data_IF_110196151467
#
_entry.id   IF_110196151467
#
_cell.length_a   1.000
_cell.length_b   1.000
_cell.length_c   1.000
_cell.angle_alpha   90.00
_cell.angle_beta   90.00
_cell.angle_gamma   90.00
#
_symmetry.space_group_name_H-M   'P 1'
#
loop_
_entity.id
_entity.type
_entity.pdbx_description
1 polymer ?
#
# COMPACT_ATOMS: atom_id res chain seq x y z
N UNK A 1 -34.38 27.41 -14.46
CA UNK A 1 -32.72 26.57 -14.43
C UNK A 1 -32.57 25.76 -14.65
N UNK A 2 -32.83 24.21 -15.78
CA UNK A 2 -32.77 23.15 -15.34
C UNK A 2 -31.35 22.69 -15.04
N UNK A 3 -31.51 21.70 -14.64
CA UNK A 3 -29.64 21.27 -14.23
C UNK A 3 -29.60 20.18 -15.03
N UNK A 4 -28.50 20.15 -15.61
CA UNK A 4 -28.34 19.07 -16.58
C UNK A 4 -27.68 17.99 -15.76
N UNK A 5 -28.52 16.71 -15.39
CA UNK A 5 -28.40 15.71 -15.09
C UNK A 5 -26.96 15.19 -15.97
N UNK A 6 -25.92 15.25 -15.82
CA UNK A 6 -24.40 14.89 -16.03
C UNK A 6 -24.73 13.05 -16.27
N UNK A 7 -24.89 12.52 -17.79
CA UNK A 7 -24.96 11.23 -18.18
C UNK A 7 -23.47 10.69 -17.61
N UNK A 8 -23.53 9.83 -16.87
CA UNK A 8 -22.95 9.35 -16.50
C UNK A 8 -21.91 8.13 -17.59
N UNK A 9 -20.93 8.35 -17.42
CA UNK A 9 -19.44 8.33 -18.80
C UNK A 9 -19.88 6.47 -19.07
N UNK A 10 -20.40 5.97 -19.57
CA UNK A 10 -20.66 4.78 -19.93
C UNK A 10 -20.18 3.81 -20.80
N UNK A 11 -18.53 4.63 -20.91
CA UNK A 11 -17.34 4.07 -21.25
C UNK A 11 -15.93 3.77 -20.38
N UNK A 12 -16.66 3.22 -19.45
CA UNK A 12 -15.66 2.44 -18.37
C UNK A 12 -15.78 0.76 -18.59
N UNK A 13 -14.62 0.15 -18.24
CA UNK A 13 -14.73 -1.59 -18.16
C UNK A 13 -15.84 -1.47 -16.87
N UNK A 14 -16.56 -2.83 -17.15
CA UNK A 14 -17.46 -3.04 -16.21
C UNK A 14 -16.52 -3.98 -14.95
N UNK A 15 -16.67 -3.76 -14.17
CA UNK A 15 -16.17 -4.48 -12.82
C UNK A 15 -15.81 -5.71 -12.69
N UNK A 16 -16.54 -6.68 -13.25
CA UNK A 16 -17.13 -7.94 -13.47
C UNK A 16 -15.77 -8.40 -14.69
N UNK A 17 -15.53 -7.64 -15.74
CA UNK A 17 -14.94 -8.16 -16.86
C UNK A 17 -13.34 -8.00 -16.13
N UNK A 18 -13.18 -6.88 -15.18
CA UNK A 18 -12.00 -6.70 -14.54
C UNK A 18 -11.74 -8.00 -13.42
N UNK A 19 -12.66 -8.28 -12.44
CA UNK A 19 -12.34 -9.39 -11.57
C UNK A 19 -13.10 -10.81 -12.29
N UNK A 20 -13.15 -11.30 -13.46
CA UNK A 20 -12.82 -12.09 -14.60
C UNK A 20 -11.31 -12.27 -15.02
N UNK A 21 -10.81 -11.05 -15.60
CA UNK A 21 -8.99 -11.15 -15.41
C UNK A 21 -8.43 -11.47 -14.59
N UNK A 22 -8.61 -10.77 -13.11
CA UNK A 22 -7.72 -11.23 -12.37
C UNK A 22 -8.13 -12.40 -11.77
N UNK A 23 -8.96 -13.72 -12.20
CA UNK A 23 -9.35 -14.64 -11.82
C UNK A 23 -8.81 -15.84 -12.96
N UNK A 24 -8.26 -15.02 -14.34
CA UNK A 24 -7.89 -15.93 -15.01
C UNK A 24 -6.01 -15.52 -15.53
N UNK A 25 -5.59 -13.85 -15.14
CA UNK A 25 -4.50 -13.99 -14.66
C UNK A 25 -3.50 -14.14 -13.91
N UNK A 26 -4.27 -14.69 -12.86
CA UNK A 26 -3.90 -15.14 -11.42
C UNK A 26 -3.51 -13.72 -10.68
N UNK A 27 -4.53 -13.66 -8.99
CA UNK A 27 -4.38 -12.85 -8.74
C UNK A 27 -3.54 -11.36 -8.17
N UNK A 28 -2.58 -11.69 -8.86
CA UNK A 28 -1.26 -10.84 -8.75
C UNK A 28 -0.99 -10.63 -10.43
N UNK A 29 -1.05 -9.29 -10.56
CA UNK A 29 -0.68 -8.29 -12.18
C UNK A 29 0.49 -7.70 -12.54
N UNK A 30 1.34 -7.89 -12.80
CA UNK A 30 2.52 -6.78 -12.93
C UNK A 30 2.41 -5.74 -14.44
N UNK A 31 2.01 -4.80 -13.99
CA UNK A 31 2.30 -3.84 -15.03
C UNK A 31 3.51 -3.65 -16.01
N UNK A 32 3.31 -3.05 -17.04
CA UNK A 32 4.56 -2.75 -17.86
C UNK A 32 5.26 -1.13 -17.16
N UNK A 33 4.64 -0.66 -16.04
CA UNK A 33 5.02 0.40 -15.16
C UNK A 33 6.32 -0.32 -13.94
N UNK A 34 5.85 -1.24 -13.68
CA UNK A 34 6.42 -1.92 -12.78
C UNK A 34 5.45 -1.97 -11.18
N UNK A 35 4.46 -1.90 -11.54
CA UNK A 35 2.99 -1.16 -10.51
C UNK A 35 3.09 -2.89 -10.49
N UNK A 36 2.57 -3.52 -9.21
CA UNK A 36 1.80 -4.73 -8.73
C UNK A 36 0.82 -4.79 -8.79
N UNK A 37 -0.41 -5.15 -9.51
CA UNK A 37 -1.64 -5.39 -8.47
C UNK A 37 -2.11 -6.62 -8.19
N UNK A 38 -2.74 -6.68 -6.66
CA UNK A 38 -3.22 -7.69 -6.42
C UNK A 38 -4.84 -7.48 -5.59
N UNK A 39 -5.90 -8.62 -6.12
CA UNK A 39 -6.82 -8.68 -5.98
C UNK A 39 -7.16 -9.73 -4.36
N UNK A 40 -7.54 -9.40 -3.80
CA UNK A 40 -7.76 -9.81 -2.20
C UNK A 40 -9.29 -11.05 -1.93
N UNK A 41 -9.11 -11.88 -1.70
CA UNK A 41 -10.38 -12.30 -1.36
C UNK A 41 -11.68 -11.32 -1.14
N UNK A 42 -11.47 -10.24 -0.37
CA UNK A 42 -12.31 -9.36 0.35
C UNK A 42 -13.11 -8.99 -0.94
N UNK A 43 -11.88 -8.59 -1.80
CA UNK A 43 -12.16 -8.32 -3.15
C UNK A 43 -11.60 -6.62 -3.46
N UNK A 44 -11.19 -6.12 -2.14
CA UNK A 44 -10.42 -5.67 -1.97
C UNK A 44 -9.22 -5.58 -3.38
N UNK A 45 -8.11 -4.28 -4.10
CA UNK A 45 -7.09 -4.78 -4.96
C UNK A 45 -6.12 -3.77 -4.32
N UNK A 46 -5.25 -3.91 -4.01
CA UNK A 46 -3.50 -3.63 -3.69
C UNK A 46 -3.01 -3.34 -4.67
N UNK A 47 -2.46 -2.15 -4.93
CA UNK A 47 -1.61 -1.40 -6.07
C UNK A 47 0.30 -1.00 -5.54
N UNK A 48 1.02 -2.07 -5.43
CA UNK A 48 2.38 -1.94 -5.45
C UNK A 48 3.13 -1.57 -6.06
N UNK A 49 4.16 -0.29 -5.57
CA UNK A 49 5.26 -0.01 -6.11
C UNK A 49 6.55 -0.01 -5.70
N UNK A 50 7.36 -0.86 -5.93
CA UNK A 50 8.90 -0.94 -5.23
C UNK A 50 9.75 0.06 -5.25
N UNK A 51 10.24 1.28 -4.42
CA UNK A 51 11.11 2.74 -4.36
C UNK A 51 12.20 2.52 -4.04
N UNK A 52 12.90 1.64 -3.31
CA UNK A 52 14.16 1.14 -2.90
C UNK A 52 13.84 -0.30 -2.32
N UNK A 53 15.58 -0.54 -2.38
CA UNK A 53 15.86 -2.09 -2.00
C UNK A 53 17.40 -1.52 -1.57
N UNK A 54 17.62 -1.66 -0.35
CA UNK A 54 19.20 -1.53 0.64
C UNK A 54 19.28 -3.28 0.86
N UNK A 55 20.29 -3.35 0.06
CA UNK A 55 20.17 -4.87 -0.06
C UNK A 55 21.83 -4.99 0.88
N UNK A 56 22.25 -4.16 1.27
CA UNK A 56 23.16 -4.06 2.81
C UNK A 56 22.64 -3.99 4.46
N UNK A 57 21.55 -3.33 3.87
CA UNK A 57 20.28 -3.06 5.13
C UNK A 57 18.96 -3.72 5.73
N UNK A 58 19.24 -4.74 4.37
CA UNK A 58 18.29 -5.36 4.49
C UNK A 58 16.90 -5.13 4.21
N UNK A 59 16.54 -3.31 3.72
CA UNK A 59 15.11 -2.39 4.01
C UNK A 59 14.49 -2.73 2.52
N UNK A 60 13.79 -3.38 2.50
CA UNK A 60 12.94 -2.74 1.09
C UNK A 60 11.87 -1.46 1.09
N UNK A 61 11.62 -0.55 0.40
CA UNK A 61 10.58 0.22 0.61
C UNK A 61 9.82 0.15 -0.64
N UNK A 62 8.21 0.16 -0.37
CA UNK A 62 7.09 -0.24 -0.96
C UNK A 62 5.96 0.71 -0.80
N UNK A 63 5.38 1.75 -1.90
CA UNK A 63 4.72 2.24 -1.92
C UNK A 63 3.41 1.88 -2.61
N UNK A 64 2.16 1.68 -1.47
CA UNK A 64 1.09 0.93 -1.60
C UNK A 64 -0.49 2.29 -1.89
N UNK A 65 -0.92 1.66 -2.85
CA UNK A 65 -2.27 2.66 -2.85
C UNK A 65 -3.26 1.22 -2.44
N UNK A 66 -4.47 1.50 -1.87
CA UNK A 66 -5.53 0.46 -1.21
C UNK A 66 -6.56 1.04 -2.19
N UNK A 67 -7.52 0.10 -2.82
CA UNK A 67 -8.65 0.62 -3.66
C UNK A 67 -9.63 -0.72 -2.90
N UNK A 68 -11.05 -0.38 -2.25
CA UNK A 68 -12.16 -1.02 -1.47
C UNK A 68 -12.50 -2.13 -2.47
N UNK A 69 -12.38 -1.96 -3.71
CA UNK A 69 -12.83 -2.71 -4.66
C UNK A 69 -12.44 -2.39 -5.99
N UNK A 70 -12.67 -3.37 -7.56
CA UNK A 70 -12.53 -3.38 -8.43
C UNK A 70 -12.95 -1.98 -9.22
N UNK A 71 -14.51 -1.86 -8.85
CA UNK A 71 -15.28 -0.34 -9.17
C UNK A 71 -14.28 0.56 -9.08
N UNK A 72 -13.56 0.92 -7.83
CA UNK A 72 -13.42 2.27 -7.44
C UNK A 72 -11.40 2.28 -8.29
N UNK A 73 -10.84 1.17 -8.50
CA UNK A 73 -9.83 0.93 -8.65
C UNK A 73 -10.14 1.48 -10.47
N UNK A 74 -10.72 0.90 -11.09
CA UNK A 74 -11.57 1.41 -12.33
C UNK A 74 -12.24 2.72 -12.57
N UNK A 75 -12.76 3.47 -11.37
CA UNK A 75 -13.24 5.03 -11.51
C UNK A 75 -12.15 5.71 -11.33
N UNK A 76 -11.17 5.39 -10.87
CA UNK A 76 -9.64 6.22 -9.77
C UNK A 76 -9.06 6.31 -10.93
N UNK A 77 -8.67 4.91 -11.56
CA UNK A 77 -7.41 5.02 -13.63
C UNK A 77 -8.42 5.41 -14.65
N UNK A 78 -9.93 5.64 -14.63
CA UNK A 78 -10.63 5.73 -16.14
C UNK A 78 -10.42 4.67 -16.89
N UNK A 79 -10.25 3.45 -16.31
CA UNK A 79 -10.19 2.01 -16.77
C UNK A 79 -10.75 1.80 -17.83
N UNK A 80 -11.08 1.81 -19.26
CA UNK A 80 -11.85 1.30 -20.35
C UNK A 80 -11.54 -0.11 -20.60
N UNK A 81 -10.83 -0.67 -20.59
CA UNK A 81 -10.34 -1.96 -20.83
C UNK A 81 -9.34 -2.37 -20.37
N UNK A 82 -8.24 -3.65 -20.25
CA UNK A 82 -8.19 -4.32 -19.62
C UNK A 82 -6.27 -3.99 -19.80
N UNK A 83 -6.06 -3.41 -20.71
CA UNK A 83 -5.01 -3.07 -21.48
C UNK A 83 -4.83 -1.80 -20.63
N UNK A 84 -5.27 -0.54 -20.00
CA UNK A 84 -5.21 0.15 -20.03
C UNK A 84 -4.79 0.57 -17.84
N UNK A 85 -4.52 -1.12 -17.63
CA UNK A 85 -3.58 -0.86 -16.28
C UNK A 85 -2.23 -0.68 -16.38
N UNK A 86 -1.78 -0.99 -17.60
CA UNK A 86 -0.60 -0.54 -17.74
C UNK A 86 0.20 0.64 -18.07
N UNK A 87 -1.28 1.77 -17.78
CA UNK A 87 -0.90 2.98 -17.39
C UNK A 87 -0.94 3.57 -16.03
N UNK A 88 -1.41 2.56 -15.00
CA UNK A 88 -0.73 2.97 -13.86
C UNK A 88 0.44 2.97 -13.34
N UNK A 89 0.74 3.90 -13.41
CA UNK A 89 2.06 4.35 -12.68
C UNK A 89 2.50 5.18 -11.14
N UNK A 90 3.89 4.89 -10.49
CA UNK A 90 4.49 5.04 -9.57
C UNK A 90 4.10 6.20 -8.79
N UNK A 91 3.73 7.54 -10.24
CA UNK A 91 3.37 8.56 -9.82
C UNK A 91 1.70 8.72 -9.41
N UNK A 92 1.07 7.89 -9.78
CA UNK A 92 -0.51 7.63 -9.63
C UNK A 92 -0.47 6.86 -8.27
N UNK A 93 0.30 6.46 -7.95
CA UNK A 93 0.36 5.98 -6.60
C UNK A 93 0.80 6.58 -5.15
N UNK A 94 1.86 7.86 -5.83
CA UNK A 94 2.29 8.88 -5.17
C UNK A 94 0.94 10.01 -4.86
N UNK A 95 0.37 10.07 -5.77
CA UNK A 95 -1.05 10.99 -5.34
C UNK A 95 -1.85 10.46 -4.47
N UNK A 96 -2.25 9.06 -4.76
CA UNK A 96 -2.93 8.30 -3.83
C UNK A 96 -2.61 8.01 -2.38
N UNK A 97 -1.09 8.01 -1.93
CA UNK A 97 -0.36 7.86 -0.62
C UNK A 97 -0.26 9.96 -0.34
N UNK A 98 -0.56 10.63 -0.84
CA UNK A 98 -0.73 11.90 -0.78
C UNK A 98 -1.77 12.49 -0.47
N UNK A 99 -2.83 11.52 -1.32
CA UNK A 99 -4.22 12.16 -0.95
C UNK A 99 -4.77 11.07 0.57
N UNK A 100 -4.12 10.22 1.20
CA UNK A 100 -4.60 9.40 2.34
C UNK A 100 -4.81 8.12 2.08
N UNK A 101 -5.07 7.94 0.43
CA UNK A 101 -6.12 6.44 0.46
C UNK A 101 -4.82 5.20 -0.02
N UNK A 102 -3.02 5.35 0.64
CA UNK A 102 -2.30 4.50 -0.07
C UNK A 102 -1.47 5.15 1.60
N UNK A 103 -0.24 4.04 1.37
CA UNK A 103 0.96 4.10 2.77
C UNK A 103 2.19 3.61 1.82
N UNK A 104 3.40 3.77 2.38
CA UNK A 104 4.34 3.25 2.25
C UNK A 104 4.84 2.50 3.26
N UNK A 105 4.87 1.22 2.63
CA UNK A 105 5.77 0.11 3.99
C UNK A 105 7.11 0.19 3.52
N UNK A 106 7.82 -0.47 4.74
CA UNK A 106 9.06 -0.77 4.71
C UNK A 106 9.75 -1.95 5.48
N UNK A 107 9.80 -2.96 4.42
CA UNK A 107 10.15 -4.05 5.37
C UNK A 107 11.97 -4.37 5.72
N UNK A 108 12.14 -4.36 7.19
CA UNK A 108 13.14 -4.22 7.76
C UNK A 108 13.55 -5.83 8.19
N UNK A 109 14.34 -6.46 7.05
CA UNK A 109 14.80 -8.37 7.63
C UNK A 109 15.32 -8.64 8.80
N UNK A 110 16.63 -6.92 9.21
CA UNK A 110 17.10 -7.52 10.53
C UNK A 110 16.14 -7.67 11.77
N UNK A 111 15.01 -7.11 11.46
CA UNK A 111 13.88 -6.98 12.65
C UNK A 111 13.01 -8.24 12.55
N UNK A 112 12.57 -8.63 11.30
CA UNK A 112 11.34 -9.54 10.91
C UNK A 112 10.14 -8.88 11.53
N UNK A 113 10.27 -7.49 10.57
CA UNK A 113 9.01 -6.32 10.68
C UNK A 113 8.55 -5.31 9.45
N UNK A 114 7.57 -5.35 9.76
CA UNK A 114 6.94 -3.78 8.49
C UNK A 114 6.69 -2.54 9.38
N UNK A 115 7.61 -1.55 8.79
CA UNK A 115 7.50 -0.43 9.44
C UNK A 115 6.07 0.54 8.13
N UNK A 116 5.01 0.86 8.48
CA UNK A 116 4.25 1.37 7.73
C UNK A 116 3.80 3.37 7.90
N UNK A 117 4.00 4.07 7.34
CA UNK A 117 3.99 5.48 6.96
C UNK A 117 2.65 5.57 6.15
N UNK A 118 1.50 6.31 6.91
CA UNK A 118 0.13 7.04 6.18
C UNK A 118 0.14 8.09 6.43
N UNK A 119 -0.27 8.66 5.58
CA UNK A 119 -0.67 10.43 6.00
C UNK A 119 -2.36 10.30 6.75
N UNK A 120 -2.52 10.79 7.82
CA UNK A 120 -4.15 10.99 8.28
C UNK A 120 -3.66 12.63 8.81
N UNK A 121 -4.84 13.32 8.04
CA UNK A 121 -4.66 14.52 7.68
C UNK A 121 -3.07 15.53 7.65
N UNK A 122 -2.83 16.56 7.82
CA UNK A 122 -1.67 16.86 7.64
C UNK A 122 -0.68 16.12 8.62
N UNK A 123 -0.79 14.97 9.34
CA UNK A 123 0.95 14.50 9.94
C UNK A 123 0.98 13.43 8.94
N UNK A 124 2.55 12.55 9.47
CA UNK A 124 2.26 11.32 8.91
C UNK A 124 2.33 10.08 9.85
N UNK A 125 1.88 9.09 10.45
CA UNK A 125 1.64 8.39 11.14
C UNK A 125 2.66 7.36 10.83
N UNK A 126 3.62 7.00 11.52
CA UNK A 126 4.26 5.62 11.63
C UNK A 126 4.24 4.62 12.52
N UNK A 127 3.54 3.34 12.20
CA UNK A 127 3.51 2.23 12.88
C UNK A 127 3.81 1.28 12.52
N UNK A 128 3.57 -0.24 13.47
CA UNK A 128 4.44 -1.21 13.34
C UNK A 128 3.76 -1.91 14.02
N UNK A 129 2.79 -3.40 13.54
CA UNK A 129 2.14 -4.43 14.39
C UNK A 129 3.02 -5.13 14.74
N UNK A 130 3.88 -5.74 14.05
CA UNK A 130 5.43 -6.20 14.48
C UNK A 130 6.18 -5.58 15.68
N UNK A 131 6.25 -4.56 16.11
CA UNK A 131 7.13 -3.67 16.95
C UNK A 131 6.00 -3.56 18.09
N UNK A 132 4.42 -3.14 17.66
CA UNK A 132 3.58 -2.92 18.96
C UNK A 132 4.36 -0.97 18.52
N UNK A 133 4.62 -0.10 17.41
CA UNK A 133 5.27 0.95 17.65
C UNK A 133 4.09 1.92 16.79
N UNK A 134 4.37 2.86 17.31
CA UNK A 134 3.45 4.17 17.10
C UNK A 134 4.19 5.24 17.44
N UNK A 135 3.77 6.06 16.36
CA UNK A 135 4.70 7.52 15.80
C UNK A 135 3.81 8.69 15.41
N UNK A 136 3.56 9.56 15.83
CA UNK A 136 3.23 10.66 14.89
C UNK A 136 4.87 11.91 14.45
N UNK A 137 4.31 12.10 13.24
CA UNK A 137 5.24 13.03 12.86
C UNK A 137 4.45 14.12 12.33
N UNK A 138 4.56 15.78 12.83
CA UNK A 138 4.45 16.65 12.21
C UNK A 138 4.41 17.90 11.28
N UNK A 139 4.65 16.33 10.43
CA UNK A 139 4.60 16.98 9.06
C UNK A 139 4.67 15.92 8.08
N UNK A 140 4.03 16.29 6.57
CA UNK A 140 3.97 15.33 5.87
C UNK A 140 5.24 14.37 5.23
N UNK A 141 5.42 13.71 4.82
CA UNK A 141 6.44 13.10 4.60
C UNK A 141 5.96 12.34 3.10
N UNK A 142 6.74 12.78 1.95
CA UNK A 142 6.28 12.95 0.65
C UNK A 142 7.03 12.45 -0.28
N UNK A 143 8.61 12.57 0.26
CA UNK A 143 9.58 11.71 -0.49
C UNK A 143 10.21 10.79 -0.23
N UNK A 144 11.00 9.88 -0.71
CA UNK A 144 11.36 8.99 -0.28
C UNK A 144 12.54 8.84 0.68
N UNK A 145 13.21 9.83 0.33
CA UNK A 145 14.66 10.10 0.95
C UNK A 145 14.40 10.69 2.34
N UNK A 146 12.84 10.90 2.55
CA UNK A 146 12.26 11.17 3.80
C UNK A 146 12.13 10.15 4.40
N UNK A 147 11.83 8.93 4.25
CA UNK A 147 11.63 7.55 4.87
C UNK A 147 12.78 6.95 5.42
N UNK A 148 13.58 7.19 4.04
CA UNK A 148 15.19 6.07 4.23
C UNK A 148 16.00 7.01 5.42
N UNK A 149 15.65 8.44 5.66
CA UNK A 149 16.22 9.06 6.72
C UNK A 149 16.10 8.87 8.42
N UNK A 150 14.33 8.39 8.08
CA UNK A 150 13.89 8.57 9.09
C UNK A 150 13.85 6.62 9.96
N UNK A 151 14.22 5.71 8.82
CA UNK A 151 14.31 4.58 9.27
C UNK A 151 15.70 4.74 9.90
N UNK A 152 16.99 4.80 8.62
CA UNK A 152 18.31 5.35 9.70
C UNK A 152 18.30 5.60 11.34
N UNK A 153 17.44 6.68 10.97
CA UNK A 153 17.80 7.91 12.31
C UNK A 153 17.04 6.95 13.76
N UNK A 154 16.00 6.14 13.07
CA UNK A 154 15.34 5.40 14.56
C UNK A 154 15.57 4.38 14.22
N UNK A 155 16.49 3.48 14.03
CA UNK A 155 16.74 1.92 13.90
C UNK A 155 17.03 1.72 15.36
N UNK A 156 17.69 2.35 16.15
CA UNK A 156 17.91 1.29 17.26
C UNK A 156 16.72 1.49 18.23
N UNK A 157 15.77 2.71 18.14
CA UNK A 157 14.55 2.55 18.27
C UNK A 157 13.66 1.17 18.46
N UNK A 158 13.56 1.01 16.88
CA UNK A 158 12.76 -0.27 16.70
C UNK A 158 13.39 -1.49 17.17
N UNK A 159 15.01 -1.44 16.63
CA UNK A 159 15.47 -3.15 17.37
C UNK A 159 14.80 -2.77 19.21
N UNK A 160 14.78 -1.99 19.86
CA UNK A 160 14.47 -1.54 21.32
C UNK A 160 13.16 -2.07 21.49
N UNK A 161 12.11 -1.24 20.57
CA UNK A 161 10.63 -1.93 20.34
C UNK A 161 10.42 -3.52 20.24
N UNK A 162 11.35 -4.21 19.65
CA UNK A 162 11.06 -5.42 19.35
C UNK A 162 11.15 -6.36 20.20
N UNK A 163 12.24 -5.79 20.74
CA UNK A 163 13.20 -6.72 21.94
C UNK A 163 11.72 -6.64 23.12
N UNK A 164 10.93 -5.46 23.52
CA UNK A 164 10.07 -5.14 24.09
C UNK A 164 8.72 -5.49 23.97
N UNK A 165 8.55 -6.74 22.97
CA UNK A 165 7.33 -6.97 22.26
C UNK A 165 6.83 -7.91 23.42
N UNK A 166 6.01 -7.93 23.69
CA UNK A 166 5.52 -8.86 24.70
C UNK A 166 4.96 -10.21 23.91
N UNK A 167 6.45 -11.47 24.72
CA UNK A 167 6.13 -12.28 24.14
C UNK A 167 4.03 -12.80 24.38
N UNK A 168 3.72 -12.99 23.32
CA UNK A 168 2.62 -13.60 23.28
C UNK A 168 2.82 -15.15 23.70
N UNK A 169 3.17 -15.71 24.67
CA UNK A 169 3.13 -17.14 24.92
C UNK A 169 2.37 -18.23 23.72
N UNK A 170 2.79 -19.22 23.14
CA UNK A 170 2.40 -20.25 22.84
C UNK A 170 0.87 -20.08 23.47
N UNK A 171 0.35 -20.18 22.46
CA UNK A 171 -1.45 -20.71 22.87
C UNK A 171 -0.67 -22.28 23.25
N UNK A 172 -1.07 -22.42 24.96
CA UNK A 172 -0.89 -24.05 25.35
C UNK A 172 -1.90 -24.43 23.97
N UNK A 173 -0.88 -25.61 23.76
CA UNK A 173 -1.19 -26.46 23.26
C UNK A 173 -2.48 -27.11 23.66
N UNK A 174 -3.85 -26.89 23.38
CA UNK A 174 -5.02 -27.55 23.78
C UNK A 174 -5.21 -29.25 23.37
N UNK A 175 -4.36 -29.93 24.19
CA UNK A 175 -4.74 -31.72 23.70
C UNK A 175 -6.08 -31.59 24.70
N UNK A 176 -6.99 -32.51 23.69
CA UNK A 176 -8.33 -32.98 24.37
C UNK A 176 -8.06 -33.81 25.67
#
# INVERSE_FOLDING_TARGET
>A
MMMKVLKENTDILPAKELDDFFAVAGMHIKTKEEVYLELHETGQVIATCPLSFDEKKGISIDLLADYDNVEQLIKVHGIKRTEDLNRITQSDLWLRYLGGNGYVAADINELDAELCFRIVKSVTMVYSADMNFYQEIIHVMSMKHQFERYIDENMHRFAVAVLMRPMLLPEKLYVP
#
